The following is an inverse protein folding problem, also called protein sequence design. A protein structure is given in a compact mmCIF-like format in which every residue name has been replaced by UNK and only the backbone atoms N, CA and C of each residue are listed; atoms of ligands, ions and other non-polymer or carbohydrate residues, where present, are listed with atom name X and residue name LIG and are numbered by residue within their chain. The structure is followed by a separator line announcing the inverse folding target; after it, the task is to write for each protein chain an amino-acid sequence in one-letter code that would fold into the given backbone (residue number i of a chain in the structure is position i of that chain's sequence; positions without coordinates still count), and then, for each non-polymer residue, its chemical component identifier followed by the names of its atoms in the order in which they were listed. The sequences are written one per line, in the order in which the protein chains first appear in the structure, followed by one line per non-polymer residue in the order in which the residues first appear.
data_IF_678657685742
#
_entry.id   IF_678657685742
#
_cell.length_a   1.000
_cell.length_b   1.000
_cell.length_c   1.000
_cell.angle_alpha   90.00
_cell.angle_beta   90.00
_cell.angle_gamma   90.00
#
_symmetry.space_group_name_H-M   'P 1'
#
loop_
_entity.id
_entity.type
_entity.pdbx_description
1 polymer ?
#
# COMPACT_ATOMS: atom_id res chain seq x y z
N UNK A 1 -18.17 10.57 -33.91
CA UNK A 1 -17.75 11.90 -33.56
C UNK A 1 -17.78 11.69 -31.86
N UNK A 2 -16.79 11.05 -31.52
CA UNK A 2 -17.01 10.26 -30.01
C UNK A 2 -16.23 11.47 -28.87
N UNK A 3 -17.42 12.05 -28.05
CA UNK A 3 -17.05 12.89 -27.08
C UNK A 3 -15.55 11.88 -26.47
N UNK A 4 -14.86 12.24 -26.27
CA UNK A 4 -13.32 12.51 -25.25
C UNK A 4 -14.09 12.83 -23.82
N UNK A 5 -14.36 11.71 -23.29
CA UNK A 5 -14.98 11.82 -21.56
C UNK A 5 -13.65 11.68 -21.15
N UNK A 6 -13.32 13.17 -20.75
CA UNK A 6 -11.87 13.70 -19.44
C UNK A 6 -11.92 12.97 -18.57
N UNK A 7 -11.55 11.49 -18.73
CA UNK A 7 -11.64 10.65 -17.43
C UNK A 7 -10.39 10.76 -17.00
N UNK A 8 -10.84 11.39 -15.37
CA UNK A 8 -9.56 11.95 -14.50
C UNK A 8 -9.11 10.53 -14.13
N UNK A 9 -7.40 10.33 -14.29
CA UNK A 9 -7.06 9.25 -13.69
C UNK A 9 -5.92 9.26 -12.79
N UNK A 10 -6.08 10.35 -12.13
CA UNK A 10 -5.87 10.67 -10.82
C UNK A 10 -6.65 9.79 -9.85
N UNK A 11 -5.93 9.46 -8.56
CA UNK A 11 -6.81 8.35 -7.58
C UNK A 11 -7.05 7.37 -8.45
N UNK A 12 -6.77 6.45 -8.94
CA UNK A 12 -6.76 5.50 -10.08
C UNK A 12 -6.21 4.31 -10.00
N UNK A 13 -6.30 2.73 -10.16
CA UNK A 13 -5.26 2.05 -10.78
C UNK A 13 -5.93 1.27 -12.12
N UNK A 14 -5.03 1.52 -12.81
CA UNK A 14 -5.33 0.52 -14.11
C UNK A 14 -4.84 -0.24 -14.16
N UNK A 15 -5.45 -1.93 -14.35
CA UNK A 15 -5.16 -3.36 -14.76
C UNK A 15 -4.45 -3.12 -16.07
N UNK A 16 -3.91 -3.82 -16.40
CA UNK A 16 -3.54 -4.22 -18.08
C UNK A 16 -3.24 -6.01 -18.28
N UNK A 17 -3.16 -6.40 -19.33
CA UNK A 17 -2.26 -7.63 -19.74
C UNK A 17 -1.71 -7.20 -21.27
N UNK A 18 -0.15 -7.81 -21.29
CA UNK A 18 0.52 -8.29 -22.17
C UNK A 18 0.66 -9.32 -22.77
N UNK A 19 -0.74 -9.94 -23.65
CA UNK A 19 -0.86 -10.98 -23.82
C UNK A 19 0.48 -11.99 -24.48
N UNK A 20 1.14 -10.88 -25.35
CA UNK A 20 2.27 -11.56 -26.24
C UNK A 20 3.36 -12.33 -25.17
N UNK A 21 3.51 -11.72 -23.97
CA UNK A 21 5.15 -11.29 -23.01
C UNK A 21 4.01 -11.98 -21.40
N UNK A 22 2.96 -12.55 -21.93
CA UNK A 22 2.26 -13.47 -20.68
C UNK A 22 2.53 -12.91 -19.41
N UNK A 23 2.60 -11.95 -19.53
CA UNK A 23 2.45 -11.01 -18.18
C UNK A 23 1.25 -10.11 -17.88
N UNK A 24 1.07 -9.79 -16.88
CA UNK A 24 -0.33 -8.60 -16.30
C UNK A 24 0.54 -7.56 -15.54
N UNK A 25 0.16 -6.27 -15.30
CA UNK A 25 0.19 -5.57 -14.92
C UNK A 25 -0.61 -4.57 -14.52
N UNK A 26 -0.63 -3.21 -13.96
CA UNK A 26 -1.05 -1.69 -13.11
C UNK A 26 -0.47 -1.11 -13.41
N UNK A 27 -1.08 -0.08 -13.90
CA UNK A 27 -0.41 1.56 -14.08
C UNK A 27 -1.32 2.43 -12.74
N UNK A 28 -0.98 3.43 -11.58
CA UNK A 28 -1.56 3.77 -10.87
C UNK A 28 -1.12 5.46 -11.36
N UNK A 29 -1.57 6.36 -10.24
CA UNK A 29 -1.55 7.84 -10.19
C UNK A 29 -2.49 8.16 -8.93
N UNK A 30 -1.70 8.49 -8.26
CA UNK A 30 -2.55 8.72 -7.04
C UNK A 30 -1.99 10.97 -6.41
N UNK A 31 -3.20 11.51 -6.53
CA UNK A 31 -3.40 12.93 -5.76
C UNK A 31 -4.17 13.10 -4.56
N UNK A 32 -4.81 13.42 -4.81
CA UNK A 32 -6.05 13.82 -3.27
C UNK A 32 -5.81 12.70 -2.31
N UNK A 33 -6.05 11.85 -3.02
CA UNK A 33 -5.76 10.44 -1.88
C UNK A 33 -4.53 10.44 -1.32
N UNK A 34 -3.26 10.82 -1.65
CA UNK A 34 -2.12 10.60 -1.04
C UNK A 34 -1.89 11.75 -0.29
N UNK A 35 -2.29 12.82 -0.61
CA UNK A 35 -2.88 14.25 0.06
C UNK A 35 -3.08 13.98 1.03
N UNK A 36 -4.38 13.32 0.87
CA UNK A 36 -5.01 13.26 2.37
C UNK A 36 -4.83 12.03 3.61
N UNK A 37 -4.08 10.82 3.17
CA UNK A 37 -2.98 10.32 3.55
C UNK A 37 -1.66 11.18 4.65
N UNK A 38 -1.17 11.89 3.98
CA UNK A 38 -0.02 13.08 4.48
C UNK A 38 -0.55 13.81 4.99
N UNK A 39 -1.82 14.45 5.10
CA UNK A 39 -2.22 15.63 6.06
C UNK A 39 -2.55 15.12 7.66
N UNK A 40 -2.61 13.89 7.59
CA UNK A 40 -3.03 13.33 8.71
C UNK A 40 -2.48 13.32 9.91
N UNK A 41 -0.88 13.70 9.28
CA UNK A 41 0.37 13.73 10.35
C UNK A 41 1.30 15.14 10.00
N UNK A 42 2.23 15.60 10.29
CA UNK A 42 3.28 16.38 10.63
C UNK A 42 4.31 15.62 9.85
N UNK A 43 4.34 15.08 8.80
CA UNK A 43 5.67 14.32 8.49
C UNK A 43 6.92 15.48 7.74
N UNK A 44 8.08 14.81 8.26
CA UNK A 44 9.13 15.71 7.45
C UNK A 44 9.60 15.22 6.43
N UNK A 45 9.62 16.10 5.28
CA UNK A 45 9.83 15.34 3.98
C UNK A 45 10.13 13.85 3.70
N UNK A 46 11.17 13.67 4.09
CA UNK A 46 11.79 12.30 4.23
C UNK A 46 10.97 11.83 4.67
N UNK A 47 9.90 11.34 5.24
CA UNK A 47 9.05 10.46 5.74
C UNK A 47 7.64 10.69 5.10
N UNK A 48 7.58 11.45 4.33
CA UNK A 48 6.63 12.32 3.56
C UNK A 48 7.02 11.52 2.17
N UNK A 49 8.30 10.90 1.93
CA UNK A 49 8.20 10.44 0.63
C UNK A 49 8.55 8.65 0.45
N UNK A 50 9.02 8.45 2.15
CA UNK A 50 8.34 6.69 2.66
C UNK A 50 7.07 6.64 2.42
N UNK A 51 6.41 7.67 3.02
CA UNK A 51 4.83 7.10 2.95
C UNK A 51 4.27 7.07 1.57
N UNK A 52 4.80 7.98 0.75
CA UNK A 52 3.94 8.15 -0.65
C UNK A 52 4.59 6.89 -1.52
N UNK A 53 5.41 6.40 -1.56
CA UNK A 53 6.07 5.08 -1.96
C UNK A 53 5.63 4.46 -1.54
N UNK A 54 5.64 4.06 -0.05
CA UNK A 54 4.58 2.73 0.41
C UNK A 54 3.17 2.75 -0.10
N UNK A 55 2.03 3.82 0.01
CA UNK A 55 0.66 3.73 -0.86
C UNK A 55 0.88 3.75 -1.77
N UNK A 56 1.90 4.16 -2.83
CA UNK A 56 1.78 3.75 -4.10
C UNK A 56 1.85 2.22 -4.42
N UNK A 57 3.28 1.59 -3.98
CA UNK A 57 2.95 0.27 -3.38
C UNK A 57 1.52 -1.00 -3.10
N UNK A 58 0.92 -0.22 -2.36
CA UNK A 58 -0.39 -0.53 -1.93
C UNK A 58 -1.17 -0.89 -2.34
N UNK A 59 -1.51 0.41 -3.08
CA UNK A 59 -2.47 0.62 -4.43
C UNK A 59 -2.30 -0.48 -5.40
N UNK A 60 -0.99 -0.39 -5.93
CA UNK A 60 -0.31 -1.48 -7.08
C UNK A 60 -0.83 -3.09 -6.52
N UNK A 61 -0.52 -3.36 -5.56
CA UNK A 61 -0.62 -4.22 -5.09
C UNK A 61 -1.94 -4.94 -4.49
N UNK A 62 -2.57 -3.80 -4.09
CA UNK A 62 -4.08 -4.16 -3.24
C UNK A 62 -4.97 -4.29 -4.61
N UNK A 63 -4.79 -3.73 -5.71
CA UNK A 63 -5.90 -4.04 -6.45
C UNK A 63 -6.13 -5.37 -7.21
N UNK A 64 -5.52 -6.50 -7.26
CA UNK A 64 -5.72 -7.76 -7.11
C UNK A 64 -6.53 -8.89 -5.54
N UNK A 65 -6.52 -7.93 -4.80
CA UNK A 65 -7.25 -8.77 -3.99
C UNK A 65 -8.67 -9.19 -3.92
N UNK A 66 -9.17 -10.29 -3.25
CA UNK A 66 -10.80 -10.08 -3.39
C UNK A 66 -11.94 -9.42 -2.92
N UNK A 67 -13.14 -8.94 -3.48
CA UNK A 67 -13.87 -7.68 -2.51
C UNK A 67 -13.82 -7.98 -1.03
N UNK A 68 -13.95 -7.16 -0.51
CA UNK A 68 -14.27 -6.91 1.24
C UNK A 68 -12.77 -7.67 2.05
N UNK A 69 -11.70 -7.70 1.06
CA UNK A 69 -10.32 -8.32 1.80
C UNK A 69 -9.72 -7.07 2.00
N UNK A 70 -8.82 -7.12 3.13
CA UNK A 70 -7.60 -6.22 3.39
C UNK A 70 -6.33 -6.83 2.98
N UNK A 71 -5.71 -5.94 2.38
CA UNK A 71 -3.83 -5.70 2.23
C UNK A 71 -3.24 -4.95 3.17
N UNK A 72 -2.41 -5.23 3.93
CA UNK A 72 -1.59 -4.62 4.65
C UNK A 72 -0.14 -4.84 4.45
N UNK A 73 0.39 -3.40 3.73
CA UNK A 73 2.12 -3.28 3.87
C UNK A 73 2.85 -2.81 5.09
N UNK A 74 3.59 -3.50 5.33
CA UNK A 74 4.62 -3.07 7.02
C UNK A 74 5.92 -3.43 6.60
N UNK A 75 6.76 -2.24 6.77
CA UNK A 75 8.01 -1.78 6.50
C UNK A 75 8.67 -1.51 8.15
N UNK A 76 9.15 -2.14 8.68
CA UNK A 76 10.19 -2.20 10.07
C UNK A 76 11.38 -1.86 10.01
N UNK A 77 11.77 -1.25 10.92
CA UNK A 77 13.27 -0.95 10.69
C UNK A 77 14.08 -0.71 12.31
N UNK A 78 15.05 -0.44 12.01
CA UNK A 78 15.68 -0.14 13.21
C UNK A 78 16.26 1.33 13.23
N UNK A 79 16.32 2.19 12.31
CA UNK A 79 16.55 3.53 11.83
C UNK A 79 15.35 4.55 12.83
N UNK A 80 16.08 5.63 12.19
CA UNK A 80 15.07 6.62 12.28
C UNK A 80 13.10 6.59 11.79
N UNK A 81 13.58 5.59 10.85
CA UNK A 81 11.49 5.60 10.22
C UNK A 81 11.65 4.12 10.95
N UNK A 82 10.71 4.05 12.02
CA UNK A 82 10.38 2.51 12.58
C UNK A 82 10.18 1.92 12.26
N UNK A 83 8.57 2.46 11.69
CA UNK A 83 7.37 1.90 11.18
C UNK A 83 6.58 2.46 9.83
N UNK A 84 6.53 2.07 8.76
CA UNK A 84 6.12 2.53 8.40
C UNK A 84 4.67 1.07 7.88
N UNK A 85 3.03 2.06 8.13
CA UNK A 85 1.69 0.75 8.00
C UNK A 85 1.66 1.35 7.01
N UNK A 86 0.74 0.64 5.69
CA UNK A 86 -0.50 0.91 4.91
C UNK A 86 -1.67 -0.53 5.27
N UNK A 87 -2.64 0.05 4.81
CA UNK A 87 -3.70 -0.33 4.55
C UNK A 87 -4.63 0.12 2.88
N UNK A 88 -4.41 -1.31 2.33
CA UNK A 88 -6.13 -1.11 1.48
C UNK A 88 -7.03 -2.41 1.57
N UNK A 89 -7.84 -1.77 1.66
CA UNK A 89 -9.48 -2.06 2.06
C UNK A 89 -9.87 -2.40 -0.04
N UNK A 90 -10.43 -3.58 0.06
CA UNK A 90 -11.04 -3.80 -0.99
C UNK A 90 -12.23 -3.03 -0.93
N UNK A 91 -13.25 -2.79 -2.58
CA UNK A 91 -14.41 -2.22 -2.29
C UNK A 91 -15.30 -3.31 -1.60
N UNK A 92 -16.36 -2.79 -1.14
CA UNK A 92 -17.40 -3.95 -0.83
C UNK A 92 -18.67 -4.68 -2.27
N UNK A 93 -18.09 -3.57 -2.96
CA UNK A 93 -18.95 -4.14 -4.23
C UNK A 93 -17.89 -3.79 -5.51
N UNK A 94 -18.30 -4.97 -6.63
CA UNK A 94 -17.62 -3.94 -7.77
C UNK A 94 -17.72 -2.71 -8.52
N UNK A 95 -17.13 -1.89 -8.91
CA UNK A 95 -17.06 -0.23 -9.39
C UNK A 95 -17.01 0.63 -7.73
N UNK A 96 -17.33 0.25 -6.88
CA UNK A 96 -16.91 1.36 -6.22
C UNK A 96 -15.57 1.34 -5.63
N UNK A 97 -14.84 2.60 -5.00
CA UNK A 97 -14.13 2.70 -4.74
C UNK A 97 -13.07 2.43 -3.49
N UNK A 98 -12.03 1.85 -3.68
CA UNK A 98 -11.29 0.74 -2.62
C UNK A 98 -10.97 2.26 -1.68
N UNK A 99 -10.57 1.68 -0.54
CA UNK A 99 -10.00 2.78 0.48
C UNK A 99 -8.58 2.36 0.93
N UNK A 100 -7.74 3.66 1.10
CA UNK A 100 -6.27 3.29 1.59
C UNK A 100 -6.28 4.38 2.85
N UNK A 101 -4.92 4.06 3.72
CA UNK A 101 -4.48 4.50 4.76
C UNK A 101 -3.33 4.52 4.87
N UNK A 102 -2.41 5.43 5.26
CA UNK A 102 -1.03 5.02 6.01
C UNK A 102 -0.62 5.86 7.16
N UNK A 103 0.30 5.17 7.88
CA UNK A 103 0.76 5.93 9.04
C UNK A 103 2.60 5.75 9.31
N UNK A 104 2.86 6.68 9.76
CA UNK A 104 4.52 6.02 10.37
C UNK A 104 4.80 6.76 11.44
N UNK A 105 5.61 5.77 11.96
CA UNK A 105 6.28 5.64 13.17
C UNK A 105 7.69 6.51 13.06
N UNK A 106 8.15 7.44 13.71
CA UNK A 106 9.43 8.04 13.50
C UNK A 106 9.79 8.47 14.33
N UNK A 107 11.30 9.18 14.49
CA UNK A 107 12.04 9.73 15.73
C UNK A 107 12.78 11.00 14.79
N UNK A 108 12.16 12.14 14.82
CA UNK A 108 12.05 13.36 14.15
C UNK A 108 13.52 14.13 14.27
N UNK A 109 14.55 13.79 15.87
CA UNK A 109 15.53 14.10 15.99
C UNK A 109 16.65 13.48 15.76
N UNK A 110 16.43 12.47 15.41
CA UNK A 110 16.94 11.66 14.27
C UNK A 110 17.19 11.67 12.74
N UNK A 111 16.60 12.50 11.88
CA UNK A 111 16.38 12.29 10.95
C UNK A 111 17.18 14.04 10.31
N UNK A 112 18.62 13.51 9.31
CA UNK A 112 19.39 14.45 9.17
C UNK A 112 18.10 15.16 7.69
N UNK A 113 18.22 16.36 7.57
CA UNK A 113 17.69 17.07 6.09
C UNK A 113 18.22 16.71 5.51
N UNK A 114 17.82 16.22 3.89
CA UNK A 114 17.79 15.80 2.86
C UNK A 114 18.59 13.93 2.89
N UNK A 115 18.73 13.56 3.89
CA UNK A 115 18.95 12.24 3.95
C UNK A 115 17.84 11.28 2.80
N UNK A 116 19.03 10.51 2.19
CA UNK A 116 17.89 9.81 1.03
C UNK A 116 16.80 8.72 1.83
N UNK A 117 15.50 8.65 1.70
CA UNK A 117 14.52 8.41 2.04
C UNK A 117 14.84 7.23 2.75
N UNK A 118 14.99 6.46 1.82
CA UNK A 118 15.33 4.49 2.45
C UNK A 118 15.99 4.14 3.00
N UNK A 119 17.39 5.50 3.03
CA UNK A 119 18.63 5.10 4.17
C UNK A 119 17.82 5.57 5.69
N UNK A 120 17.07 6.32 6.08
CA UNK A 120 16.19 6.34 6.77
C UNK A 120 15.69 5.25 7.81
N UNK A 121 15.01 3.84 7.02
CA UNK A 121 14.78 2.67 7.80
C UNK A 121 15.58 1.66 8.20
N UNK A 122 16.89 1.46 8.12
CA UNK A 122 17.59 0.83 8.16
C UNK A 122 17.85 -0.33 8.26
N UNK A 123 17.88 -1.33 8.67
CA UNK A 123 17.86 -2.80 8.90
C UNK A 123 16.60 -3.56 9.27
N UNK A 124 15.80 -4.52 8.82
CA UNK A 124 14.52 -4.69 9.41
C UNK A 124 13.71 -5.72 8.25
N UNK A 125 12.69 -5.51 8.14
CA UNK A 125 11.55 -6.16 7.62
C UNK A 125 10.61 -5.70 6.80
N UNK A 126 10.29 -5.86 5.20
CA UNK A 126 9.26 -6.05 4.78
C UNK A 126 8.35 -6.78 4.39
N UNK A 127 7.24 -6.54 4.93
CA UNK A 127 5.88 -7.41 5.30
C UNK A 127 4.65 -7.18 4.31
N UNK A 128 4.01 -8.36 4.19
CA UNK A 128 2.51 -8.18 3.27
C UNK A 128 1.84 -8.88 4.26
N UNK A 129 0.31 -8.83 4.63
CA UNK A 129 -0.56 -9.02 5.08
C UNK A 129 -1.63 -9.46 4.56
N UNK A 130 -2.29 -10.53 4.28
CA UNK A 130 -3.74 -10.17 3.59
C UNK A 130 -4.54 -11.16 4.58
N UNK A 131 -5.64 -10.31 5.10
CA UNK A 131 -6.33 -10.67 6.06
C UNK A 131 -8.23 -10.78 5.21
N UNK A 132 -8.20 -12.13 4.44
CA UNK A 132 -9.90 -12.31 4.11
C UNK A 132 -10.86 -12.26 4.79
N UNK A 133 -10.93 -11.83 6.00
CA UNK A 133 -12.38 -11.49 6.75
C UNK A 133 -12.40 -12.61 7.17
N UNK A 134 -13.72 -12.98 8.14
CA UNK A 134 -14.58 -13.84 8.63
C UNK A 134 -13.68 -14.74 9.69
N UNK A 135 -12.78 -14.62 10.12
CA UNK A 135 -12.12 -14.87 11.60
C UNK A 135 -10.61 -15.89 10.89
N UNK A 136 -10.88 -15.46 9.74
CA UNK A 136 -9.71 -16.40 8.85
C UNK A 136 -8.52 -15.98 9.62
N UNK A 137 -7.40 -16.69 9.68
CA UNK A 137 -5.83 -16.33 10.18
C UNK A 137 -5.39 -15.50 8.76
N UNK A 138 -4.83 -14.21 9.10
CA UNK A 138 -4.45 -13.47 8.20
C UNK A 138 -2.81 -14.09 7.20
N UNK A 139 -2.97 -14.39 6.48
CA UNK A 139 -1.73 -15.02 5.45
C UNK A 139 -1.03 -13.88 5.37
N UNK A 140 0.72 -14.01 5.81
CA UNK A 140 1.71 -12.93 6.03
C UNK A 140 2.81 -13.45 5.62
N UNK A 141 3.62 -12.84 4.18
CA UNK A 141 4.97 -12.84 4.04
C UNK A 141 6.03 -11.81 4.75
N UNK A 142 7.18 -12.35 4.33
CA UNK A 142 8.05 -11.06 4.61
C UNK A 142 9.10 -11.20 4.42
N UNK A 143 10.15 -10.32 4.06
CA UNK A 143 11.39 -9.94 3.21
C UNK A 143 12.35 -9.69 3.99
N UNK A 144 13.60 -9.47 3.90
CA UNK A 144 14.64 -8.36 4.70
C UNK A 144 14.93 -6.90 4.38
N UNK A 145 14.57 -5.93 4.47
CA UNK A 145 15.10 -4.74 3.37
C UNK A 145 15.91 -4.77 2.68
N UNK A 146 16.27 -4.63 1.91
CA UNK A 146 17.25 -4.99 0.88
C UNK A 146 16.99 -4.41 -0.64
N UNK A 147 17.82 -3.75 -1.19
CA UNK A 147 18.44 -3.20 -2.56
C UNK A 147 18.38 -1.92 -2.22
N UNK A 148 17.80 -0.96 -2.91
CA UNK A 148 17.64 0.38 -2.66
C UNK A 148 16.90 1.67 -2.47
N UNK A 149 15.20 0.56 -2.54
CA UNK A 149 14.43 0.86 -2.58
C UNK A 149 12.76 -0.09 -1.80
N UNK A 150 11.76 0.77 -1.18
CA UNK A 150 10.88 0.07 -0.64
C UNK A 150 10.15 -0.90 -2.50
N UNK A 151 10.09 -0.45 -3.57
CA UNK A 151 10.25 -1.52 -4.53
C UNK A 151 10.99 -2.68 -5.22
N UNK A 152 11.96 -2.29 -4.42
CA UNK A 152 13.07 -3.74 -4.67
C UNK A 152 12.91 -4.45 -3.26
N UNK A 153 12.31 -4.21 -2.61
CA UNK A 153 11.96 -5.10 -1.18
C UNK A 153 10.49 -5.44 -1.75
N UNK A 154 9.52 -4.79 -2.50
CA UNK A 154 8.14 -5.51 -2.54
C UNK A 154 8.62 -6.43 -3.92
N UNK A 155 10.34 -6.20 -4.61
CA UNK A 155 10.01 -6.98 -5.73
C UNK A 155 10.81 -8.59 -5.29
N UNK A 156 11.80 -8.40 -4.42
CA UNK A 156 12.35 -9.53 -3.28
C UNK A 156 10.95 -10.30 -2.55
N UNK A 157 10.03 -9.51 -2.16
CA UNK A 157 8.84 -9.97 -1.31
C UNK A 157 8.32 -10.95 -2.26
N UNK A 158 8.29 -10.39 -3.89
CA UNK A 158 7.12 -11.47 -4.59
C UNK A 158 7.93 -12.42 -5.13
N UNK A 159 9.42 -12.57 -5.44
CA UNK A 159 10.40 -13.02 -5.59
C UNK A 159 10.48 -14.39 -4.93
N UNK A 160 10.45 -14.34 -3.95
CA UNK A 160 10.86 -15.30 -2.19
C UNK A 160 9.86 -15.82 -1.76
N UNK A 161 8.60 -15.16 -1.86
CA UNK A 161 7.57 -15.41 -1.11
C UNK A 161 6.34 -16.11 -2.01
N UNK A 162 6.38 -15.32 -3.19
CA UNK A 162 5.34 -15.66 -3.77
C UNK A 162 5.39 -16.71 -4.92
N UNK A 163 6.72 -16.58 -5.70
CA UNK A 163 7.34 -17.05 -6.63
C UNK A 163 6.55 -16.39 -7.44
N UNK A 164 6.84 -15.38 -7.96
CA UNK A 164 5.85 -14.52 -8.76
C UNK A 164 7.52 -13.53 -9.27
N UNK A 165 7.59 -13.50 -10.37
CA UNK A 165 8.88 -12.65 -11.21
C UNK A 165 7.83 -11.39 -10.99
N UNK A 166 8.07 -10.33 -10.83
CA UNK A 166 7.67 -8.64 -10.39
C UNK A 166 8.39 -7.67 -10.47
N UNK A 167 7.78 -6.55 -11.15
CA UNK A 167 9.05 -5.55 -11.26
C UNK A 167 8.10 -4.34 -11.23
N UNK A 168 8.59 -3.23 -10.61
CA UNK A 168 8.06 -1.82 -10.46
C UNK A 168 8.70 -0.76 -11.18
N UNK A 169 8.18 0.34 -11.67
CA UNK A 169 8.41 1.76 -11.56
C UNK A 169 7.92 2.74 -11.51
N UNK A 170 8.05 3.12 -10.39
CA UNK A 170 7.96 4.32 -9.17
C UNK A 170 8.47 5.63 -9.53
N UNK A 171 7.14 6.56 -9.23
CA UNK A 171 7.97 8.51 -9.03
C UNK A 171 6.64 9.13 -8.16
N UNK A 172 7.63 9.78 -7.26
CA UNK A 172 6.44 10.48 -5.98
C UNK A 172 6.83 11.98 -6.05
N UNK A 173 6.46 12.58 -5.88
CA UNK A 173 7.15 14.07 -5.47
C UNK A 173 6.19 15.44 -5.06
N UNK A 174 6.20 16.30 -5.07
CA UNK A 174 5.61 17.54 -5.28
C UNK A 174 5.32 18.17 -5.93
N UNK A 175 4.09 18.53 -6.98
CA UNK A 175 3.67 19.12 -8.56
C UNK A 175 3.08 20.13 -7.79
N UNK A 176 3.71 21.71 -8.34
CA UNK A 176 3.42 22.52 -8.58
C UNK A 176 2.37 23.13 -9.70
N UNK A 177 1.28 23.22 -9.43
CA UNK A 177 0.41 23.77 -10.53
C UNK A 177 0.38 25.39 -9.90
N UNK A 178 0.38 26.60 -10.97
CA UNK A 178 0.02 27.67 -11.20
C UNK A 178 -1.18 27.99 -10.55
N UNK A 179 -1.64 28.74 -9.47
CA UNK A 179 -2.97 29.17 -8.89
C UNK A 179 -3.48 27.89 -8.36
N UNK A 180 -2.83 26.71 -7.78
CA UNK A 180 -3.48 25.38 -7.52
C UNK A 180 -2.63 25.30 -6.15
N UNK A 181 -1.33 25.53 -6.01
CA UNK A 181 -0.50 25.32 -4.60
C UNK A 181 -0.24 24.04 -5.37
N UNK A 182 0.86 23.92 -4.14
CA UNK A 182 1.55 22.14 -4.28
C UNK A 182 1.02 21.45 -3.55
N UNK A 183 0.75 20.43 -4.38
CA UNK A 183 -0.08 19.17 -4.20
C UNK A 183 1.49 17.68 -4.42
N UNK A 184 0.98 17.07 -3.26
CA UNK A 184 1.74 15.39 -3.90
C UNK A 184 1.25 14.51 -5.32
N UNK A 185 2.10 14.18 -5.50
CA UNK A 185 1.69 13.56 -6.98
C UNK A 185 2.96 12.16 -6.61
N UNK A 186 1.86 10.80 -6.71
CA UNK A 186 2.41 9.54 -7.11
C UNK A 186 2.13 8.59 -8.24
N UNK A 187 3.00 7.78 -8.73
CA UNK A 187 2.48 7.39 -10.35
C UNK A 187 3.61 6.29 -10.59
N UNK A 188 2.81 5.20 -10.66
CA UNK A 188 3.82 3.60 -11.08
C UNK A 188 3.05 2.89 -11.79
N UNK A 189 4.09 1.98 -12.55
CA UNK A 189 3.35 0.81 -12.86
C UNK A 189 4.53 -0.26 -12.00
N UNK A 190 3.47 -1.20 -12.15
CA UNK A 190 3.94 -2.82 -11.68
C UNK A 190 3.42 -3.79 -12.55
N UNK A 191 4.06 -4.73 -12.78
CA UNK A 191 4.29 -5.49 -14.44
C UNK A 191 4.74 -7.01 -13.57
N UNK A 192 3.56 -8.65 -13.58
CA UNK A 192 4.00 -9.66 -13.14
C UNK A 192 4.14 -10.44 -13.88
N UNK A 193 4.99 -11.48 -14.01
CA UNK A 193 5.05 -12.72 -15.12
C UNK A 193 3.59 -13.39 -15.13
N UNK A 194 2.65 -14.11 -15.85
CA UNK A 194 1.84 -14.98 -15.31
C UNK A 194 2.16 -16.35 -16.15
N UNK A 195 2.01 -17.41 -14.78
CA UNK A 195 2.37 -18.51 -15.67
C UNK A 195 1.87 -19.80 -16.18
N UNK A 196 2.00 -20.18 -17.11
CA UNK A 196 1.14 -21.60 -18.21
C UNK A 196 1.18 -22.15 -17.49
N UNK A 197 1.94 -22.75 -16.20
CA UNK A 197 1.36 -24.11 -15.13
C UNK A 197 2.33 -23.29 -13.85
N UNK A 198 2.05 -24.64 -13.02
CA UNK A 198 2.52 -24.60 -11.67
C UNK A 198 3.90 -24.60 -11.90
N UNK A 199 5.23 -23.71 -11.49
CA UNK A 199 6.24 -24.09 -11.10
C UNK A 199 6.59 -25.00 -9.89
N UNK A 200 6.83 -26.05 -10.25
CA UNK A 200 7.81 -27.15 -9.23
C UNK A 200 9.31 -26.52 -9.98
N UNK A 201 10.01 -25.56 -9.47
CA UNK A 201 11.26 -25.24 -9.90
C UNK A 201 12.20 -26.22 -9.93
N UNK A 202 13.14 -26.03 -11.23
CA UNK A 202 14.07 -27.09 -11.36
C UNK A 202 15.85 -25.65 -10.98
N UNK A 203 16.19 -26.00 -10.09
CA UNK A 203 17.86 -25.84 -9.52
C UNK A 203 18.28 -24.13 -10.10
N UNK A 204 17.57 -23.57 -10.17
CA UNK A 204 18.59 -22.19 -10.59
C UNK A 204 19.20 -21.79 -8.99
N UNK A 205 20.32 -20.77 -9.03
CA UNK A 205 20.83 -20.35 -8.16
C UNK A 205 20.63 -18.93 -8.14
N UNK A 206 20.42 -18.22 -7.19
CA UNK A 206 19.64 -17.01 -6.41
C UNK A 206 20.78 -15.91 -6.91
N UNK A 207 20.67 -15.00 -8.26
CA UNK A 207 21.53 -13.59 -8.14
C UNK A 207 21.07 -12.69 -7.66
N UNK A 208 19.97 -12.41 -6.72
CA UNK A 208 19.85 -11.15 -6.08
C UNK A 208 20.43 -11.01 -5.39
N UNK A 209 20.13 -9.35 -4.76
CA UNK A 209 20.86 -8.93 -3.53
C UNK A 209 20.81 -9.76 -2.34
N UNK A 210 21.45 -10.10 -1.32
CA UNK A 210 21.98 -10.87 -0.33
C UNK A 210 21.43 -12.29 -0.29
N UNK A 211 21.54 -12.40 -1.67
CA UNK A 211 21.28 -14.19 -1.62
C UNK A 211 20.11 -14.72 -1.86
N UNK A 212 19.15 -13.24 -2.18
CA UNK A 212 17.56 -13.51 -2.30
C UNK A 212 17.43 -13.82 -4.14
N UNK A 213 16.39 -14.41 -4.02
CA UNK A 213 15.76 -14.81 -5.42
C UNK A 213 16.08 -13.25 -6.31
N UNK A 214 16.56 -13.38 -7.77
CA UNK A 214 15.86 -11.88 -8.30
C UNK A 214 14.20 -12.59 -9.48
N UNK A 215 13.88 -11.69 -9.96
CA UNK A 215 12.72 -12.21 -10.98
C UNK A 215 13.15 -12.65 -11.96
N UNK A 216 14.13 -12.73 -12.45
CA UNK A 216 15.18 -13.14 -13.46
C UNK A 216 15.27 -15.03 -13.51
N UNK A 217 15.27 -15.21 -12.17
CA UNK A 217 15.41 -16.54 -11.80
C UNK A 217 14.83 -17.90 -11.48
N UNK A 218 13.62 -16.97 -11.53
CA UNK A 218 12.19 -17.68 -11.94
C UNK A 218 11.60 -18.30 -12.92
N UNK A 219 12.44 -17.81 -14.24
CA UNK A 219 12.35 -18.13 -15.37
C UNK A 219 12.73 -18.85 -16.42
N UNK A 220 12.20 -19.03 -17.61
CA UNK A 220 12.64 -20.36 -18.29
C UNK A 220 13.01 -19.10 -19.81
N UNK A 221 13.43 -19.57 -20.56
CA UNK A 221 14.62 -18.91 -21.86
C UNK A 221 14.03 -17.75 -22.31
N UNK A 222 12.53 -18.40 -23.06
CA UNK A 222 11.47 -17.56 -23.47
C UNK A 222 11.15 -16.40 -22.26
N UNK A 223 10.70 -16.71 -21.75
CA UNK A 223 9.73 -16.07 -20.34
C UNK A 223 11.49 -15.23 -20.24
N UNK A 224 12.20 -15.42 -19.78
CA UNK A 224 13.29 -14.43 -19.18
C UNK A 224 13.35 -13.59 -20.60
N UNK A 225 13.47 -13.68 -21.93
CA UNK A 225 13.90 -12.94 -22.92
C UNK A 225 12.26 -12.28 -22.70
N UNK A 226 11.42 -12.01 -22.91
CA UNK A 226 10.45 -11.49 -22.82
C UNK A 226 10.00 -10.21 -21.34
N UNK A 227 10.91 -11.36 -20.04
CA UNK A 227 10.71 -10.55 -18.83
C UNK A 227 11.64 -9.29 -19.69
N UNK A 228 13.23 -9.59 -19.79
CA UNK A 228 14.26 -8.41 -20.30
C UNK A 228 13.59 -7.36 -20.77
N UNK A 229 13.12 -7.63 -21.77
CA UNK A 229 12.33 -6.51 -22.80
C UNK A 229 11.18 -5.86 -22.49
N UNK A 230 10.23 -6.75 -21.43
CA UNK A 230 9.51 -5.67 -20.91
C UNK A 230 9.92 -5.13 -20.15
N UNK A 231 10.60 -5.67 -18.99
CA UNK A 231 11.96 -4.38 -17.95
C UNK A 231 12.46 -3.14 -18.91
N UNK A 232 12.95 -3.84 -19.46
CA UNK A 232 13.79 -2.59 -20.02
C UNK A 232 12.79 -1.61 -20.88
N UNK A 233 11.10 -1.77 -20.97
CA UNK A 233 10.50 -0.69 -21.90
C UNK A 233 10.12 -0.13 -20.28
N UNK A 234 9.68 -0.69 -19.38
CA UNK A 234 9.18 -0.43 -17.66
C UNK A 234 10.05 0.77 -17.17
N UNK A 235 11.31 0.71 -17.36
CA UNK A 235 12.79 1.36 -16.67
C UNK A 235 12.90 2.68 -17.48
N UNK A 236 12.30 2.79 -19.00
CA UNK A 236 12.44 3.93 -19.78
C UNK A 236 10.88 4.95 -19.11
N UNK A 237 10.46 4.60 -18.31
CA UNK A 237 9.36 5.45 -17.85
C UNK A 237 9.91 6.71 -17.22
N UNK A 238 9.73 7.76 -17.52
CA UNK A 238 10.04 9.25 -17.35
C UNK A 238 9.34 9.69 -15.66
N UNK A 239 9.74 10.24 -15.10
CA UNK A 239 9.17 10.79 -13.83
C UNK A 239 7.86 11.54 -14.03
N UNK A 240 7.88 12.21 -15.31
CA UNK A 240 7.10 13.15 -15.70
C UNK A 240 5.73 12.74 -16.59
N UNK A 241 6.39 11.48 -16.72
CA UNK A 241 4.91 10.83 -17.40
C UNK A 241 4.22 9.76 -16.07
N UNK A 242 5.16 9.27 -15.54
CA UNK A 242 4.32 8.72 -14.26
C UNK A 242 3.68 10.02 -13.68
N UNK A 243 4.05 10.84 -12.82
CA UNK A 243 3.56 11.63 -12.09
C UNK A 243 2.99 13.00 -12.67
N UNK A 244 3.66 13.32 -13.67
CA UNK A 244 3.27 15.30 -14.83
C UNK A 244 1.87 14.82 -14.96
N UNK A 245 0.75 16.02 -15.93
CA UNK A 245 -0.37 16.22 -15.95
C UNK A 245 -0.70 15.88 -17.45
N UNK A 246 0.29 15.48 -18.36
CA UNK A 246 0.11 15.61 -19.69
C UNK A 246 0.01 13.98 -20.27
N UNK A 247 0.54 13.45 -19.52
CA UNK A 247 0.57 11.94 -19.85
C UNK A 247 -0.47 11.40 -19.21
N UNK A 248 -1.86 10.38 -19.80
CA UNK A 248 -2.85 9.70 -19.34
C UNK A 248 -2.17 8.67 -18.92
N UNK A 249 -2.22 7.23 -17.93
CA UNK A 249 -2.36 5.99 -17.86
C UNK A 249 -2.61 5.43 -19.18
N UNK A 250 -3.40 4.95 -20.06
CA UNK A 250 -3.52 4.34 -21.32
C UNK A 250 -2.65 4.98 -22.34
N UNK A 251 -2.07 6.53 -22.37
CA UNK A 251 -1.18 6.91 -23.47
C UNK A 251 0.50 6.48 -23.25
N UNK A 252 0.58 6.04 -21.45
CA UNK A 252 1.77 5.98 -20.64
C UNK A 252 1.69 4.25 -21.08
N UNK A 253 1.30 3.57 -21.06
CA UNK A 253 0.76 1.93 -21.38
C UNK A 253 1.48 2.02 -22.98
N UNK A 254 0.22 2.44 -23.75
CA UNK A 254 0.91 2.70 -25.44
C UNK A 254 2.22 2.80 -25.66
N UNK A 255 2.42 4.16 -24.61
CA UNK A 255 3.88 4.25 -25.22
C UNK A 255 5.02 3.94 -24.69
N UNK A 256 5.18 3.00 -23.42
CA UNK A 256 5.99 1.75 -23.24
C UNK A 256 5.44 0.21 -24.20
N UNK A 257 4.66 0.21 -24.03
CA UNK A 257 4.23 -1.44 -24.61
C UNK A 257 3.34 -1.79 -25.74
N UNK A 258 3.42 -0.33 -26.86
CA UNK A 258 2.78 -0.04 -28.09
C UNK A 258 2.89 -1.71 -28.67
N UNK A 259 4.11 -2.56 -28.91
CA UNK A 259 4.55 -3.73 -29.23
C UNK A 259 3.73 -4.90 -29.00
N UNK A 260 3.02 -4.72 -27.82
CA UNK A 260 2.71 -5.72 -27.26
C UNK A 260 0.71 -5.48 -26.71
N UNK A 261 0.73 -4.87 -27.52
CA UNK A 261 -0.86 -4.51 -27.88
C UNK A 261 -2.08 -4.14 -26.24
N UNK A 262 -1.15 -3.20 -25.76
CA UNK A 262 -1.55 -3.45 -24.15
C UNK A 262 -3.09 -3.54 -23.77
N UNK A 263 -3.97 -4.68 -23.81
CA UNK A 263 -5.00 -4.97 -23.23
C UNK A 263 -5.27 -3.98 -21.76
N UNK A 264 -6.13 -3.09 -21.94
CA UNK A 264 -6.61 -2.16 -20.46
C UNK A 264 -7.67 -3.22 -20.33
N UNK A 265 -8.04 -3.55 -18.90
CA UNK A 265 -9.47 -3.72 -17.80
C UNK A 265 -10.31 -1.93 -17.42
N UNK A 266 -10.95 -2.26 -16.59
CA UNK A 266 -12.01 -1.71 -16.03
C UNK A 266 -11.36 -0.96 -14.71
N UNK A 267 -10.61 0.09 -14.70
CA UNK A 267 -10.62 0.92 -13.64
C UNK A 267 -10.46 0.79 -12.44
N UNK A 268 -10.09 0.42 -11.21
CA UNK A 268 -10.17 0.60 -9.69
C UNK A 268 -9.86 2.33 -9.43
N UNK A 269 -11.07 2.75 -8.94
CA UNK A 269 -10.81 4.15 -8.37
C UNK A 269 -10.20 3.68 -6.50
N UNK A 270 -9.49 4.54 -6.15
CA UNK A 270 -9.18 4.86 -4.95
C UNK A 270 -8.98 6.01 -3.91
N UNK A 271 -9.46 5.60 -2.72
CA UNK A 271 -9.63 7.17 -2.03
C UNK A 271 -8.98 6.72 -0.58
N UNK A 272 -9.10 7.95 0.08
CA UNK A 272 -8.29 7.51 1.60
C UNK A 272 -9.83 7.53 2.34
N UNK A 273 -9.42 6.53 3.40
CA UNK A 273 -10.36 6.12 3.88
C UNK A 273 -9.96 5.22 5.54
N UNK A 274 -10.20 5.97 6.68
CA UNK A 274 -9.94 4.53 8.00
C UNK A 274 -11.13 4.12 8.45
N UNK A 275 -11.56 2.96 8.59
CA UNK A 275 -12.69 2.73 9.41
C UNK A 275 -12.64 2.61 10.66
N UNK A 276 -11.69 3.75 11.71
CA UNK A 276 -11.94 3.81 13.00
C UNK A 276 -13.29 4.30 13.39
N UNK A 277 -13.77 4.05 14.42
CA UNK A 277 -15.24 4.86 15.03
C UNK A 277 -15.14 4.21 16.48
N UNK A 278 -16.32 5.08 17.30
CA UNK A 278 -15.66 4.75 18.60
C UNK A 278 -16.72 3.65 18.97
N UNK A 279 -17.24 2.58 18.55
CA UNK A 279 -17.02 1.18 18.48
C UNK A 279 -16.21 0.57 18.25
N UNK A 280 -15.57 0.37 17.23
CA UNK A 280 -14.36 -0.19 17.27
C UNK A 280 -13.18 0.09 18.61
N UNK A 281 -13.22 1.40 18.66
CA UNK A 281 -12.15 1.49 20.13
C UNK A 281 -12.96 1.15 21.15
N UNK A 282 -14.45 0.96 21.52
CA UNK A 282 -14.36 0.43 22.71
C UNK A 282 -14.56 -1.10 22.64
N UNK A 283 -14.72 -1.64 21.21
CA UNK A 283 -14.42 -3.19 21.44
C UNK A 283 -13.42 -3.70 21.18
N UNK A 284 -12.53 -3.15 20.89
CA UNK A 284 -10.59 -3.11 21.48
C UNK A 284 -10.57 -3.20 22.89
N UNK A 285 -11.23 -2.27 23.09
CA UNK A 285 -10.77 -1.74 24.64
C UNK A 285 -11.80 -3.12 25.86
N UNK A 286 -12.84 -3.80 25.39
CA UNK A 286 -13.26 -4.64 25.94
C UNK A 286 -12.74 -6.16 26.30
N UNK A 287 -11.20 -6.25 26.36
CA UNK A 287 -10.27 -7.28 26.53
C UNK A 287 -9.85 -6.98 27.86
N UNK A 288 -9.82 -5.28 28.25
CA UNK A 288 -9.15 -4.54 29.94
C UNK A 288 -10.09 -4.77 30.79
N UNK A 289 -9.48 -5.06 32.34
CA UNK A 289 -10.66 -4.76 33.43
C UNK A 289 -10.95 -3.34 33.95
N UNK A 290 -12.20 -3.63 34.35
CA UNK A 290 -12.44 -2.30 35.05
C UNK A 290 -11.19 -1.82 35.54
N UNK A 291 -10.42 -2.45 36.53
CA UNK A 291 -9.14 -1.76 37.05
C UNK A 291 -8.18 -1.70 36.04
N UNK A 292 -7.53 -1.74 34.89
CA UNK A 292 -7.18 -1.65 33.96
C UNK A 292 -7.59 0.27 32.75
N UNK A 293 -8.72 -0.14 32.75
CA UNK A 293 -9.39 0.97 32.59
C UNK A 293 -8.93 2.47 33.55
N UNK A 294 -9.02 1.93 34.67
CA UNK A 294 -8.88 3.18 35.79
C UNK A 294 -7.44 3.61 35.80
N UNK A 295 -6.42 2.79 35.22
CA UNK A 295 -5.01 3.57 35.03
C UNK A 295 -5.13 4.06 33.83
N UNK A 296 -5.94 3.76 32.83
CA UNK A 296 -5.87 4.64 31.72
C UNK A 296 -6.01 6.00 31.65
N UNK A 297 -7.29 6.27 32.75
CA UNK A 297 -7.81 7.53 32.98
C UNK A 297 -7.24 8.41 33.37
N UNK A 298 -7.25 9.54 32.35
CA UNK A 298 -6.60 10.92 32.73
C UNK A 298 -6.83 11.79 34.34
N UNK A 299 -6.26 12.67 34.28
CA UNK A 299 -7.00 13.23 35.78
C UNK A 299 -7.99 14.17 35.61
N UNK A 300 -8.50 14.65 34.14
CA UNK A 300 -9.93 14.67 34.01
C UNK A 300 -10.99 13.79 34.23
N UNK A 301 -10.51 12.41 34.36
CA UNK A 301 -11.34 11.43 34.55
C UNK A 301 -11.98 10.92 33.61
N UNK A 302 -11.36 10.95 32.56
CA UNK A 302 -11.98 10.42 31.07
C UNK A 302 -11.02 9.28 30.50
N UNK A 303 -11.61 8.22 29.13
CA UNK A 303 -10.36 7.80 28.58
C UNK A 303 -10.46 8.19 27.19
N UNK A 304 -9.10 8.82 27.05
CA UNK A 304 -8.60 9.14 25.65
C UNK A 304 -8.04 7.67 24.80
N UNK A 305 -8.47 8.00 23.26
CA UNK A 305 -7.73 6.99 21.95
C UNK A 305 -7.81 7.62 21.09
N UNK A 306 -6.19 7.72 20.63
CA UNK A 306 -5.99 8.47 19.44
C UNK A 306 -5.81 7.11 18.20
N UNK A 307 -6.45 7.52 16.59
CA UNK A 307 -6.47 6.48 15.55
C UNK A 307 -4.92 7.23 14.97
N UNK A 308 -4.17 6.19 14.92
CA UNK A 308 -2.73 6.32 14.47
C UNK A 308 -2.98 6.65 13.30
N UNK A 309 -3.87 6.11 12.46
CA UNK A 309 -4.14 6.12 10.79
C UNK A 309 -4.71 7.58 10.25
N UNK A 310 -5.34 8.08 10.93
CA UNK A 310 -5.85 9.29 11.00
C UNK A 310 -6.15 10.44 11.98
N UNK A 311 -5.34 10.56 12.62
CA UNK A 311 -5.70 11.52 13.84
C UNK A 311 -6.78 11.32 14.78
N UNK A 312 -8.13 10.57 14.65
CA UNK A 312 -9.21 11.05 15.02
C UNK A 312 -9.02 10.82 16.24
N UNK A 313 -9.61 11.59 17.56
CA UNK A 313 -9.43 11.72 19.01
C UNK A 313 -10.44 11.14 19.03
N UNK A 314 -11.06 10.19 20.17
CA UNK A 314 -11.96 10.08 21.10
C UNK A 314 -11.77 9.80 22.57
N UNK A 315 -13.12 10.35 22.91
CA UNK A 315 -12.95 10.40 24.50
C UNK A 315 -13.74 9.87 24.75
N UNK A 316 -14.14 9.15 25.86
CA UNK A 316 -14.81 8.08 26.54
C UNK A 316 -14.85 8.24 28.14
N UNK A 317 -16.37 8.06 28.62
CA UNK A 317 -16.16 7.83 29.73
C UNK A 317 -15.52 6.20 30.39
N UNK A 318 -15.08 6.14 31.51
CA UNK A 318 -14.35 5.43 32.07
C UNK A 318 -15.96 4.12 32.41
N UNK A 319 -16.88 4.24 32.88
CA UNK A 319 -18.21 3.32 32.74
C UNK A 319 -17.87 2.81 31.85
N UNK A 320 -18.04 2.98 30.81
CA UNK A 320 -18.56 2.84 29.32
C UNK A 320 -17.43 1.68 28.25
N UNK A 321 -16.67 1.47 29.46
CA UNK A 321 -15.27 0.44 28.65
C UNK A 321 -14.69 -0.42 29.63
N UNK A 322 -14.22 -1.75 29.20
CA UNK A 322 -14.13 -2.58 29.82
C UNK A 322 -14.92 -3.83 29.54
N UNK A 323 -14.65 -5.01 30.08
CA UNK A 323 -15.05 -6.55 30.46
C UNK A 323 -16.43 -6.30 30.90
N UNK A 324 -16.62 -5.25 31.75
CA UNK A 324 -17.58 -5.20 32.51
C UNK A 324 -19.19 -4.27 32.08
N UNK A 325 -18.29 -3.46 31.51
CA UNK A 325 -19.04 -2.28 30.35
C UNK A 325 -20.24 -3.74 28.98
N UNK A 326 -19.41 -4.66 28.66
CA UNK A 326 -19.54 -4.95 27.53
C UNK A 326 -20.59 -5.83 28.15
N UNK A 327 -20.26 -6.67 29.44
CA UNK A 327 -21.04 -7.71 29.83
C UNK A 327 -22.55 -6.77 30.24
N UNK A 328 -22.42 -5.66 30.68
CA UNK A 328 -23.45 -4.82 31.14
C UNK A 328 -24.39 -4.47 29.94
N UNK A 329 -23.93 -4.53 28.95
CA UNK A 329 -24.64 -3.65 27.42
C UNK A 329 -25.23 -5.38 26.91
N UNK A 330 -24.82 -6.24 27.32
CA UNK A 330 -25.43 -7.62 26.62
C UNK A 330 -26.30 -8.41 27.86
N UNK A 331 -26.52 -7.93 29.00
CA UNK A 331 -27.01 -8.40 29.59
C UNK A 331 -28.63 -7.06 29.69
N UNK A 332 -28.36 -6.19 29.48
CA UNK A 332 -30.28 -5.05 28.50
C UNK A 332 -30.10 -5.56 27.40
N UNK A 333 -29.62 -5.81 26.62
CA UNK A 333 -29.79 -6.29 25.24
C UNK A 333 -30.77 -7.55 25.52
N UNK A 334 -30.55 -8.62 26.18
CA UNK A 334 -31.50 -9.93 26.39
C UNK A 334 -32.21 -9.59 26.95
N UNK A 335 -32.19 -8.48 28.21
CA UNK A 335 -33.98 -8.61 28.82
C UNK A 335 -35.02 -7.32 28.15
N UNK A 336 -34.68 -7.15 27.09
CA UNK A 336 -35.39 -6.36 26.37
C UNK A 336 -35.72 -7.06 24.60
N UNK A 337 -36.14 -8.72 25.31
CA UNK A 337 -36.64 -9.66 24.10
C UNK A 337 -37.05 -10.49 25.10
#
# INVERSE_FOLDING_TARGET
MNAKQDQDWEDTVLPFQLDKADMRGRAARLGACLDNVLAQHDYPPEIQALVAETVLLTALIGQTIKLKWKLSLQVRGDGPARLIATDFFAPEAAGRPARIRAWASFDRDRIDPGATPFSLIGKGYFALLLDQGDGAMPYSGMTPIVGASLSDCAAAYFAQSEQLPTAFALSFGQSYEPGRGEKWRAGGLMVQHVPKASPLMAGAEPTGSDGLFAAEDLLQEEAAENWKRVGLHLQSAEALELIGPKTDLPGLLYRLFHEESPRIFPVQKVEFGCPCSAERVVRSLSIYSAKDIAHMTTPEGTVTADCQFCGAHYVFDPADLGIEAAERSRARANAGK
#
